data_IF_845408690827
#
_entry.id   IF_845408690827
#
_cell.length_a   1.000
_cell.length_b   1.000
_cell.length_c   1.000
_cell.angle_alpha   90.00
_cell.angle_beta   90.00
_cell.angle_gamma   90.00
#
_symmetry.space_group_name_H-M   'P 1'
#
loop_
_entity.id
_entity.type
_entity.pdbx_description
1 polymer ?
#
# COMPACT_ATOMS: atom_id res chain seq x y z
N UNK A 1 -37.65 -21.45 17.57
CA UNK A 1 -37.62 -19.81 16.63
C UNK A 1 -36.47 -20.04 15.94
N UNK A 2 -35.93 -20.27 15.00
CA UNK A 2 -34.65 -20.50 13.94
C UNK A 2 -34.29 -19.17 13.94
N UNK A 3 -32.82 -18.83 14.15
CA UNK A 3 -32.45 -17.53 14.14
C UNK A 3 -31.66 -17.45 12.80
N UNK A 4 -32.95 -16.54 12.38
CA UNK A 4 -32.39 -16.22 10.92
C UNK A 4 -30.61 -15.83 10.67
N UNK A 5 -30.08 -16.43 10.44
CA UNK A 5 -28.52 -15.83 10.19
C UNK A 5 -28.36 -15.13 8.86
N UNK A 6 -28.19 -13.57 9.71
CA UNK A 6 -28.29 -12.30 8.85
C UNK A 6 -27.17 -12.69 7.65
N UNK A 7 -27.19 -12.17 6.27
CA UNK A 7 -26.33 -12.58 5.36
C UNK A 7 -25.98 -11.23 4.58
N UNK A 8 -25.02 -11.38 3.86
CA UNK A 8 -24.37 -10.00 3.08
C UNK A 8 -24.17 -10.31 1.10
N UNK A 9 -24.44 -9.71 0.30
CA UNK A 9 -23.30 -9.81 -0.80
C UNK A 9 -22.75 -9.00 -1.00
N UNK A 10 -21.18 -9.75 -0.83
CA UNK A 10 -20.16 -9.27 -1.43
C UNK A 10 -19.86 -8.57 -2.87
N UNK A 11 -19.25 -7.56 -3.66
CA UNK A 11 -19.02 -7.05 -5.05
C UNK A 11 -18.07 -8.69 -5.20
N UNK A 12 -18.16 -8.63 -7.06
CA UNK A 12 -17.00 -9.37 -7.45
C UNK A 12 -15.98 -8.39 -7.28
N UNK A 13 -14.79 -8.34 -6.54
CA UNK A 13 -13.77 -7.66 -6.68
C UNK A 13 -12.85 -7.48 -7.65
N UNK A 14 -12.71 -8.68 -8.65
CA UNK A 14 -11.52 -9.23 -9.26
C UNK A 14 -12.32 -8.25 -10.65
N UNK A 15 -13.59 -8.54 -11.14
CA UNK A 15 -13.85 -8.08 -12.26
C UNK A 15 -13.30 -6.88 -12.58
N UNK A 16 -12.89 -5.24 -11.98
CA UNK A 16 -13.46 -4.25 -12.13
C UNK A 16 -11.67 -3.92 -12.45
N UNK A 17 -10.56 -4.74 -11.67
CA UNK A 17 -9.64 -4.77 -11.61
C UNK A 17 -8.39 -6.02 -12.54
N UNK A 18 -9.60 -6.66 -13.63
CA UNK A 18 -8.83 -7.62 -14.67
C UNK A 18 -8.32 -6.39 -15.64
N UNK A 19 -7.82 -5.31 -15.56
CA UNK A 19 -6.82 -4.44 -16.93
C UNK A 19 -5.49 -4.25 -15.71
N UNK A 20 -5.16 -5.01 -14.75
CA UNK A 20 -4.28 -5.27 -13.88
C UNK A 20 -3.77 -6.47 -13.48
N UNK A 21 -3.04 -7.13 -14.82
CA UNK A 21 -2.53 -8.30 -14.94
C UNK A 21 -1.66 -9.15 -13.30
N UNK A 22 -2.17 -10.22 -12.81
CA UNK A 22 -2.10 -10.88 -11.93
C UNK A 22 -0.85 -11.34 -12.29
N UNK A 23 0.00 -10.94 -11.66
CA UNK A 23 1.68 -11.42 -11.62
C UNK A 23 2.04 -12.51 -10.23
N UNK A 24 3.26 -12.91 -10.36
CA UNK A 24 4.10 -14.03 -9.49
C UNK A 24 4.98 -14.14 -9.04
N UNK A 25 5.65 -13.69 -8.16
CA UNK A 25 7.08 -14.45 -7.91
C UNK A 25 7.45 -15.56 -7.48
N UNK A 26 8.24 -15.90 -8.07
CA UNK A 26 8.64 -17.52 -8.40
C UNK A 26 9.02 -17.84 -7.03
N UNK A 27 9.42 -17.06 -5.90
CA UNK A 27 10.22 -17.04 -4.37
C UNK A 27 9.42 -17.64 -3.60
N UNK A 28 7.86 -17.55 -3.94
CA UNK A 28 6.83 -17.46 -2.81
C UNK A 28 7.16 -18.70 -1.92
N UNK A 29 7.04 -19.87 -2.02
CA UNK A 29 7.63 -21.07 -1.60
C UNK A 29 8.67 -20.60 -0.65
N UNK A 30 9.96 -20.53 -1.21
CA UNK A 30 11.17 -20.20 -0.53
C UNK A 30 10.87 -19.29 0.33
N UNK A 31 10.14 -18.41 0.20
CA UNK A 31 9.88 -17.16 1.18
C UNK A 31 8.88 -17.64 2.18
N UNK A 32 8.22 -18.06 1.62
CA UNK A 32 7.57 -18.77 2.73
C UNK A 32 7.90 -19.58 3.64
N UNK A 33 8.97 -20.32 4.14
CA UNK A 33 9.37 -21.29 4.81
C UNK A 33 10.76 -20.31 5.58
N UNK A 34 11.42 -19.23 5.05
CA UNK A 34 12.41 -18.54 5.57
C UNK A 34 11.74 -17.55 6.67
N UNK A 35 10.22 -16.72 6.01
CA UNK A 35 9.78 -15.34 7.35
C UNK A 35 8.44 -16.66 8.20
N UNK A 36 8.43 -17.68 8.01
CA UNK A 36 7.67 -18.89 9.22
C UNK A 36 9.48 -19.42 9.79
N UNK A 37 10.09 -20.01 9.37
CA UNK A 37 11.42 -19.80 10.34
C UNK A 37 11.73 -18.68 11.14
N UNK A 38 11.62 -17.83 11.03
CA UNK A 38 11.65 -16.20 11.51
C UNK A 38 10.91 -16.03 12.20
N UNK A 39 9.93 -16.40 12.47
CA UNK A 39 8.78 -16.01 13.34
C UNK A 39 8.24 -17.20 14.22
N UNK A 40 8.38 -18.47 13.97
CA UNK A 40 8.09 -19.72 14.55
C UNK A 40 9.16 -20.46 15.09
N UNK A 41 10.61 -20.20 15.21
CA UNK A 41 11.83 -20.42 15.84
C UNK A 41 11.74 -20.63 17.50
N UNK A 42 11.66 -21.29 18.23
CA UNK A 42 11.57 -21.30 19.63
C UNK A 42 12.08 -20.82 20.55
N UNK A 43 13.35 -20.29 19.86
CA UNK A 43 14.69 -19.97 20.80
C UNK A 43 14.52 -18.31 20.51
N UNK A 44 13.74 -17.41 19.45
CA UNK A 44 14.00 -16.07 19.20
C UNK A 44 12.60 -15.72 19.87
N UNK A 45 12.80 -14.50 20.64
CA UNK A 45 11.75 -13.50 21.66
C UNK A 45 10.91 -13.18 19.76
N UNK A 46 10.19 -14.28 20.47
CA UNK A 46 9.03 -13.53 18.93
C UNK A 46 8.25 -12.43 18.93
N UNK A 47 7.60 -11.37 18.41
CA UNK A 47 7.27 -10.58 18.73
C UNK A 47 5.60 -10.80 18.81
N UNK A 48 5.13 -12.06 18.14
CA UNK A 48 3.61 -12.59 17.79
C UNK A 48 3.61 -13.07 19.12
N UNK A 49 2.27 -12.73 19.30
CA UNK A 49 1.28 -13.49 20.75
C UNK A 49 0.61 -15.31 20.08
N UNK A 50 0.58 -16.09 20.62
CA UNK A 50 -0.06 -17.45 20.33
C UNK A 50 -1.25 -17.49 19.65
N UNK A 51 -1.67 -16.59 19.45
CA UNK A 51 -3.16 -16.63 18.86
C UNK A 51 -2.69 -15.93 17.52
N UNK A 52 -1.67 -15.24 17.49
CA UNK A 52 -0.86 -14.77 15.85
C UNK A 52 -0.29 -15.81 14.98
N UNK A 53 0.27 -16.34 16.16
CA UNK A 53 1.20 -17.51 15.36
C UNK A 53 0.62 -18.76 15.04
N UNK A 54 -0.69 -18.70 15.45
CA UNK A 54 -1.72 -20.13 14.63
C UNK A 54 -2.23 -19.43 13.56
N UNK A 55 -2.74 -18.24 13.46
CA UNK A 55 -2.85 -17.78 12.03
C UNK A 55 -1.88 -17.45 10.86
N UNK A 56 -0.76 -17.26 11.51
CA UNK A 56 -0.09 -17.16 10.70
C UNK A 56 1.05 -18.13 9.61
N UNK A 57 0.10 -19.06 9.52
CA UNK A 57 0.33 -20.25 8.24
C UNK A 57 -0.85 -20.05 7.50
N UNK A 58 -1.83 -19.82 7.68
CA UNK A 58 -3.02 -20.00 7.17
C UNK A 58 -3.35 -18.62 6.48
N UNK A 59 -2.52 -17.25 6.83
CA UNK A 59 -2.76 -16.36 6.42
C UNK A 59 -2.39 -15.96 4.90
N UNK A 60 -0.92 -16.71 4.99
CA UNK A 60 -0.01 -16.63 3.54
C UNK A 60 -0.03 -15.59 3.11
N UNK A 61 1.20 -14.46 4.09
CA UNK A 61 1.47 -13.50 3.56
C UNK A 61 2.84 -13.79 2.88
N UNK A 62 3.56 -14.67 2.75
CA UNK A 62 4.31 -14.50 1.20
C UNK A 62 3.69 -15.27 -0.13
N UNK A 63 2.38 -15.09 -0.05
CA UNK A 63 1.62 -15.39 -1.27
C UNK A 63 1.58 -13.63 -1.63
N UNK A 64 0.97 -13.10 -0.34
CA UNK A 64 0.35 -11.44 -0.70
C UNK A 64 1.72 -11.08 -1.02
N UNK A 65 3.23 -10.86 -0.28
CA UNK A 65 4.27 -10.19 -1.23
C UNK A 65 4.71 -10.76 -2.48
N UNK A 66 4.37 -12.12 -2.51
CA UNK A 66 4.36 -12.16 -4.34
C UNK A 66 3.18 -11.97 -5.05
N UNK A 67 2.63 -11.83 -4.68
CA UNK A 67 1.76 -11.22 -5.78
C UNK A 67 1.41 -9.45 -5.52
N UNK A 68 1.95 -8.96 -4.44
CA UNK A 68 2.30 -7.51 -4.77
C UNK A 68 3.44 -7.10 -4.94
N UNK A 69 4.56 -8.05 -5.62
CA UNK A 69 5.84 -7.65 -5.59
C UNK A 69 6.99 -8.90 -6.45
N UNK A 70 6.18 -8.85 -7.38
CA UNK A 70 6.46 -10.05 -8.70
C UNK A 70 7.57 -10.13 -8.77
N UNK A 71 8.64 -8.72 -8.85
CA UNK A 71 9.42 -8.20 -9.89
C UNK A 71 11.13 -8.29 -8.41
N UNK A 72 10.52 -8.60 -7.45
CA UNK A 72 12.13 -8.35 -5.92
C UNK A 72 12.76 -9.93 -6.37
N UNK A 73 13.87 -9.25 -5.71
CA UNK A 73 14.60 -10.62 -5.52
C UNK A 73 14.28 -11.48 -4.22
N UNK A 74 15.14 -12.51 -4.27
CA UNK A 74 14.19 -13.12 -2.54
C UNK A 74 14.87 -12.51 -1.54
N UNK A 75 15.98 -12.08 -1.40
CA UNK A 75 16.18 -11.01 0.27
C UNK A 75 15.35 -10.28 0.07
N UNK A 76 15.25 -9.30 -1.15
CA UNK A 76 13.84 -7.99 -1.01
C UNK A 76 12.40 -8.58 -0.43
N UNK A 77 12.28 -10.11 -1.30
CA UNK A 77 10.93 -10.45 -1.31
C UNK A 77 10.59 -11.17 0.59
N UNK A 78 11.63 -11.53 0.88
CA UNK A 78 11.45 -12.08 2.10
C UNK A 78 11.24 -10.95 3.37
N UNK A 79 12.02 -9.90 3.33
CA UNK A 79 12.43 -8.34 4.02
C UNK A 79 10.54 -7.74 4.04
N UNK A 80 10.21 -7.71 2.68
CA UNK A 80 8.74 -6.95 2.30
C UNK A 80 7.50 -8.03 3.28
N UNK A 81 7.86 -9.31 2.76
CA UNK A 81 6.89 -10.63 3.39
C UNK A 81 6.39 -10.32 4.99
N UNK A 82 7.77 -10.34 5.46
CA UNK A 82 8.02 -10.23 6.82
C UNK A 82 6.87 -8.83 7.24
N UNK A 83 7.96 -7.66 6.81
CA UNK A 83 7.10 -6.40 6.94
C UNK A 83 5.59 -6.39 7.32
N UNK A 84 4.99 -7.09 6.32
CA UNK A 84 3.49 -7.39 5.81
C UNK A 84 3.01 -7.81 7.01
N UNK A 85 3.42 -9.00 7.36
CA UNK A 85 3.36 -9.96 8.19
C UNK A 85 3.20 -8.95 9.43
N UNK A 86 4.31 -8.39 9.97
CA UNK A 86 3.73 -7.18 10.95
C UNK A 86 2.89 -6.22 10.83
N UNK A 87 2.78 -5.81 9.34
CA UNK A 87 2.18 -4.34 9.37
C UNK A 87 0.66 -5.31 9.83
N UNK A 88 0.35 -6.52 9.42
CA UNK A 88 -1.03 -6.90 9.41
C UNK A 88 -1.72 -7.17 10.53
N UNK A 89 -0.51 -8.03 11.41
CA UNK A 89 -0.75 -8.81 12.50
C UNK A 89 -0.45 -6.59 13.50
N UNK A 90 0.13 -5.78 13.21
CA UNK A 90 -0.28 -4.52 14.31
C UNK A 90 -1.58 -3.84 13.61
N UNK A 91 -1.73 -3.98 12.39
CA UNK A 91 -3.39 -3.43 12.23
C UNK A 91 -4.47 -4.48 12.73
N UNK A 92 -4.22 -5.88 12.98
CA UNK A 92 -5.29 -6.30 14.35
C UNK A 92 -5.12 -6.02 15.42
N UNK A 93 -4.11 -5.90 16.16
CA UNK A 93 -4.02 -5.66 17.08
C UNK A 93 -4.58 -3.92 17.38
N UNK A 94 -4.35 -3.08 16.42
CA UNK A 94 -4.64 -1.78 16.00
C UNK A 94 -6.59 -2.11 16.48
N UNK A 95 -7.43 -2.81 15.79
CA UNK A 95 -8.21 -2.87 15.56
C UNK A 95 -9.11 -3.68 17.03
N UNK A 96 -8.81 -4.03 17.75
CA UNK A 96 -8.76 -4.48 18.92
C UNK A 96 -9.20 -3.82 20.26
N UNK A 97 -7.94 -2.95 20.36
CA UNK A 97 -7.13 -1.94 21.13
C UNK A 97 -8.20 -0.77 21.31
N UNK A 98 -8.43 -0.75 22.85
CA UNK A 98 -8.59 0.33 23.43
C UNK A 98 -7.55 1.84 23.96
N UNK A 99 -6.45 1.56 24.02
CA UNK A 99 -5.31 2.23 24.52
C UNK A 99 -3.93 2.21 23.57
N UNK A 100 -2.94 2.92 23.67
CA UNK A 100 -1.96 2.82 22.75
C UNK A 100 -1.32 1.61 22.82
N UNK A 101 -0.93 1.08 23.90
CA UNK A 101 0.21 0.39 24.77
C UNK A 101 -0.79 -1.47 24.10
N UNK A 102 -2.02 -1.39 23.84
CA UNK A 102 -3.12 -2.64 23.16
C UNK A 102 -2.44 -2.80 21.70
N UNK A 103 -2.91 -1.06 21.07
CA UNK A 103 -1.73 -1.09 19.64
C UNK A 103 -0.55 -1.65 19.62
N UNK A 104 0.45 -2.11 20.59
CA UNK A 104 1.55 -2.04 20.73
C UNK A 104 2.90 -1.08 21.03
N UNK A 105 1.83 -0.17 20.71
CA UNK A 105 2.77 1.47 20.73
C UNK A 105 3.27 2.11 22.33
N UNK A 106 4.65 2.47 22.34
CA UNK A 106 5.11 2.78 23.67
C UNK A 106 4.52 4.22 24.00
N UNK A 107 3.81 4.30 25.02
CA UNK A 107 3.44 6.06 25.71
C UNK A 107 4.57 6.38 26.27
N UNK A 108 6.02 6.03 26.41
CA UNK A 108 6.83 6.47 27.23
C UNK A 108 7.79 7.37 26.86
N UNK A 109 7.82 7.16 25.46
CA UNK A 109 8.88 8.56 24.60
C UNK A 109 8.71 9.85 25.22
N UNK A 110 9.80 10.47 26.12
CA UNK A 110 10.16 11.49 26.33
C UNK A 110 10.73 12.00 25.33
N UNK A 111 10.00 12.61 24.28
CA UNK A 111 10.67 12.99 22.55
C UNK A 111 11.57 14.18 23.29
N UNK A 112 12.84 14.05 23.61
CA UNK A 112 14.06 15.05 22.81
C UNK A 112 13.53 15.37 21.59
N UNK A 113 13.47 16.53 20.91
CA UNK A 113 13.11 17.21 19.66
C UNK A 113 14.57 16.99 18.67
N UNK A 114 15.11 15.73 19.00
CA UNK A 114 16.58 15.36 17.63
C UNK A 114 15.71 14.54 16.74
N UNK A 115 15.95 14.49 15.50
CA UNK A 115 15.37 14.49 14.46
C UNK A 115 15.71 12.98 14.47
N UNK A 116 13.91 12.12 14.39
CA UNK A 116 14.26 10.89 15.07
C UNK A 116 13.91 10.18 13.56
N UNK A 117 14.48 9.12 13.31
CA UNK A 117 14.33 8.53 11.99
C UNK A 117 13.08 7.86 11.87
N UNK A 118 12.25 7.42 10.31
CA UNK A 118 11.28 6.72 10.14
C UNK A 118 11.42 5.30 10.68
N UNK A 119 12.24 4.94 10.81
CA UNK A 119 12.78 3.16 11.47
C UNK A 119 13.30 3.58 13.22
N UNK A 120 13.11 4.69 13.74
CA UNK A 120 13.30 4.80 14.63
C UNK A 120 11.46 5.15 15.16
N UNK A 121 11.08 5.76 14.36
CA UNK A 121 9.26 6.13 15.05
C UNK A 121 8.57 4.79 14.82
N UNK A 122 9.14 3.57 14.18
CA UNK A 122 8.53 1.99 13.82
C UNK A 122 9.03 1.17 15.09
N UNK A 123 10.17 1.60 15.66
CA UNK A 123 10.26 0.76 16.25
C UNK A 123 9.96 1.11 17.67
N UNK A 124 9.56 2.03 17.93
CA UNK A 124 8.43 2.47 19.39
C UNK A 124 7.50 1.69 19.10
N UNK A 125 7.01 0.85 18.11
CA UNK A 125 5.84 -0.39 18.05
C UNK A 125 6.54 -1.46 18.31
N UNK A 126 6.09 -2.17 19.20
CA UNK A 126 6.57 -3.39 19.92
C UNK A 126 6.88 -4.53 18.66
N UNK A 127 6.25 -4.54 17.50
CA UNK A 127 6.56 -5.79 16.61
C UNK A 127 7.25 -5.01 15.62
N UNK A 128 7.46 -3.94 14.99
CA UNK A 128 7.93 -3.42 14.10
C UNK A 128 9.74 -2.93 14.72
N UNK A 129 10.06 -3.07 16.49
CA UNK A 129 11.15 -2.94 16.69
C UNK A 129 12.10 -4.21 16.69
N UNK A 130 11.35 -5.63 16.03
CA UNK A 130 12.15 -7.00 15.59
C UNK A 130 12.97 -7.00 13.77
N UNK A 131 12.30 -5.78 13.62
CA UNK A 131 12.59 -5.36 11.90
C UNK A 131 13.61 -4.67 11.87
N UNK A 132 14.05 -3.71 12.74
CA UNK A 132 14.70 -2.46 12.90
C UNK A 132 15.78 -2.36 11.64
N UNK A 133 16.41 -3.55 12.24
CA UNK A 133 17.69 -3.91 11.88
C UNK A 133 17.84 -4.11 10.52
N UNK A 134 17.20 -5.08 10.15
CA UNK A 134 17.10 -5.30 9.04
C UNK A 134 16.53 -3.83 7.73
N UNK A 135 15.57 -3.10 8.18
CA UNK A 135 14.97 -2.12 7.85
C UNK A 135 16.59 -1.19 7.54
N UNK A 136 17.25 -0.99 8.61
CA UNK A 136 18.25 -0.09 9.02
C UNK A 136 19.49 -0.66 8.21
N UNK A 137 19.38 -1.92 7.70
CA UNK A 137 20.54 -2.16 6.79
C UNK A 137 19.98 -2.46 5.03
N UNK A 138 18.98 -2.54 5.01
CA UNK A 138 18.32 -2.27 3.79
C UNK A 138 18.34 -1.19 3.50
N UNK A 139 17.68 0.16 4.11
CA UNK A 139 18.04 1.32 3.78
C UNK A 139 19.41 1.99 4.22
N UNK A 140 20.48 1.58 4.53
CA UNK A 140 21.53 2.36 4.82
C UNK A 140 22.26 3.08 3.59
N UNK A 141 21.74 2.88 2.09
CA UNK A 141 22.34 3.66 0.77
C UNK A 141 20.87 4.10 0.40
N UNK A 142 20.01 4.51 1.11
CA UNK A 142 18.95 4.90 0.52
C UNK A 142 19.54 7.12 0.67
N UNK A 143 18.72 7.53 -0.65
CA UNK A 143 18.71 8.64 -0.50
C UNK A 143 18.00 9.42 0.68
N UNK A 144 18.43 10.52 1.27
CA UNK A 144 17.92 11.40 2.13
C UNK A 144 16.37 11.71 2.13
N UNK A 145 16.25 12.42 0.96
CA UNK A 145 14.39 12.16 0.82
C UNK A 145 13.67 11.16 0.54
N UNK A 146 14.14 10.17 0.56
CA UNK A 146 13.83 8.73 0.91
C UNK A 146 13.40 8.61 2.32
N UNK A 147 14.66 8.79 3.23
CA UNK A 147 14.47 9.04 4.60
C UNK A 147 13.47 9.73 5.44
N UNK A 148 13.26 11.20 4.75
CA UNK A 148 12.38 11.74 5.08
C UNK A 148 11.16 11.63 4.69
N UNK A 149 11.02 10.81 3.69
CA UNK A 149 9.85 10.09 3.15
C UNK A 149 8.94 9.48 4.33
N UNK A 150 9.58 8.03 4.81
CA UNK A 150 9.73 7.28 5.08
C UNK A 150 9.59 7.60 6.82
N UNK A 151 9.82 8.62 7.10
CA UNK A 151 9.97 9.03 7.94
C UNK A 151 8.79 9.62 8.53
N UNK A 152 8.03 10.98 7.14
CA UNK A 152 6.78 11.08 7.51
C UNK A 152 5.61 10.24 6.93
N UNK A 153 5.81 9.04 6.18
CA UNK A 153 4.94 7.58 6.15
C UNK A 153 4.71 7.07 7.85
N UNK A 154 5.85 7.14 8.51
CA UNK A 154 5.78 6.72 9.44
C UNK A 154 5.37 7.17 10.73
N UNK A 155 5.57 8.35 11.08
CA UNK A 155 4.59 9.73 12.02
C UNK A 155 3.58 9.61 11.48
N UNK A 156 2.78 9.56 10.43
CA UNK A 156 1.59 9.72 9.76
C UNK A 156 1.22 8.01 10.32
N UNK A 157 1.66 6.94 9.96
CA UNK A 157 0.57 5.26 10.38
C UNK A 157 0.64 5.96 12.18
N UNK A 158 1.60 5.98 12.85
CA UNK A 158 1.42 6.25 14.35
C UNK A 158 0.47 7.13 14.77
N UNK A 159 0.48 8.50 13.94
CA UNK A 159 -0.53 9.26 14.53
C UNK A 159 -2.01 9.05 13.71
N UNK A 160 -1.90 8.48 13.10
CA UNK A 160 -3.68 7.87 12.81
C UNK A 160 -4.01 6.75 13.38
N UNK A 161 -3.01 5.95 13.87
CA UNK A 161 -3.21 4.74 14.60
C UNK A 161 -4.22 5.03 16.39
N UNK A 162 -3.19 5.80 16.82
CA UNK A 162 -3.55 6.63 17.71
C UNK A 162 -4.41 7.67 18.20
N UNK A 163 -4.56 8.28 17.13
CA UNK A 163 -6.11 9.72 16.87
C UNK A 163 -7.12 8.52 16.81
N UNK A 164 -7.12 7.26 15.94
CA UNK A 164 -8.13 6.58 15.77
C UNK A 164 -8.67 5.73 16.71
N UNK A 165 -7.78 6.12 18.23
CA UNK A 165 -8.42 5.66 19.55
C UNK A 165 -8.61 6.78 20.19
N UNK A 166 -9.03 7.97 19.65
CA UNK A 166 -9.54 9.00 20.39
C UNK A 166 -11.03 9.06 20.18
N UNK A 167 -11.50 9.44 21.29
CA UNK A 167 -13.31 9.93 20.83
C UNK A 167 -13.04 10.91 20.08
N UNK A 168 -14.58 10.75 18.97
CA UNK A 168 -14.73 12.08 18.07
C UNK A 168 -14.62 13.19 18.66
N UNK A 169 -14.14 14.31 17.73
CA UNK A 169 -13.88 15.67 18.42
C UNK A 169 -15.05 16.23 18.34
N UNK A 170 -15.55 16.75 19.69
CA UNK A 170 -16.90 17.41 19.15
C UNK A 170 -17.49 18.20 18.40
N UNK A 171 -18.74 18.25 17.55
CA UNK A 171 -18.77 18.71 16.37
C UNK A 171 -18.90 20.57 16.99
N UNK A 172 -18.66 20.96 15.88
CA UNK A 172 -18.35 22.23 15.82
C UNK A 172 -18.58 23.05 14.59
N UNK A 173 -19.74 22.92 14.54
CA UNK A 173 -20.84 24.23 13.54
C UNK A 173 -22.27 23.78 13.03
N UNK A 174 -22.52 24.42 12.13
CA UNK A 174 -24.27 24.57 11.90
C UNK A 174 -24.03 24.22 10.57
N UNK A 175 -23.56 22.55 10.28
CA UNK A 175 -23.58 21.86 8.58
C UNK A 175 -24.80 20.95 8.79
N UNK A 176 -25.23 20.74 7.48
CA UNK A 176 -26.22 19.95 7.10
C UNK A 176 -26.29 18.40 7.34
N UNK A 177 -27.09 17.79 7.44
CA UNK A 177 -26.37 16.44 8.03
C UNK A 177 -25.68 15.55 6.73
N UNK A 178 -26.37 16.06 5.50
CA UNK A 178 -25.35 15.33 4.34
C UNK A 178 -23.95 16.09 4.28
N UNK A 179 -23.68 17.00 4.37
CA UNK A 179 -22.37 17.54 4.92
C UNK A 179 -21.48 16.86 5.80
N UNK A 180 -21.72 16.64 6.56
CA UNK A 180 -21.98 16.33 7.59
C UNK A 180 -20.58 14.99 7.40
N UNK A 181 -21.91 14.05 7.35
CA UNK A 181 -21.86 12.47 6.66
C UNK A 181 -20.65 12.33 5.67
N UNK A 182 -20.92 13.52 4.51
CA UNK A 182 -19.82 13.21 3.98
C UNK A 182 -17.95 13.43 3.88
N UNK A 183 -18.38 14.87 5.07
CA UNK A 183 -16.90 14.99 6.06
C UNK A 183 -16.44 14.02 6.85
N UNK A 184 -17.30 13.32 7.31
CA UNK A 184 -16.81 12.02 8.20
C UNK A 184 -16.39 10.69 7.66
N UNK A 185 -16.74 10.24 6.35
CA UNK A 185 -16.35 9.73 5.16
C UNK A 185 -15.25 9.95 4.60
N UNK A 186 -15.16 11.36 4.24
CA UNK A 186 -13.75 11.79 3.89
C UNK A 186 -12.56 11.78 4.65
N UNK A 187 -13.01 12.40 6.02
CA UNK A 187 -11.90 12.06 7.87
C UNK A 187 -11.93 10.60 7.74
N UNK A 188 -12.52 9.52 7.64
CA UNK A 188 -12.53 8.42 7.53
C UNK A 188 -11.44 8.09 6.86
N UNK A 189 -11.94 8.19 5.04
CA UNK A 189 -11.15 7.30 4.04
C UNK A 189 -9.40 7.78 4.16
N UNK A 190 -9.18 9.20 4.63
CA UNK A 190 -8.54 9.80 4.70
C UNK A 190 -6.94 9.02 5.86
N UNK A 191 -7.91 8.77 7.29
CA UNK A 191 -7.41 8.29 8.17
C UNK A 191 -6.68 7.04 8.07
N UNK A 192 -7.86 6.13 7.07
CA UNK A 192 -7.86 4.55 7.05
C UNK A 192 -6.57 4.34 6.05
N UNK A 193 -6.88 5.34 5.10
CA UNK A 193 -4.98 5.44 4.00
C UNK A 193 -3.65 4.69 4.91
N UNK A 194 -3.87 6.16 6.14
CA UNK A 194 -2.57 5.99 6.82
C UNK A 194 -2.39 5.01 7.50
N UNK A 195 -3.40 4.36 8.35
CA UNK A 195 -3.52 2.93 9.45
C UNK A 195 -3.59 1.91 8.44
N UNK A 196 -4.04 1.67 7.61
CA UNK A 196 -3.39 0.89 6.37
C UNK A 196 -2.03 0.35 6.10
N UNK A 197 -1.22 1.34 6.38
CA UNK A 197 0.34 1.36 6.21
C UNK A 197 0.94 1.17 4.56
N UNK A 198 0.44 1.43 3.65
CA UNK A 198 0.28 1.29 2.25
C UNK A 198 1.57 1.93 1.88
N UNK A 199 1.54 3.61 2.43
CA UNK A 199 2.59 4.11 2.05
C UNK A 199 4.01 3.80 3.22
N UNK A 200 4.24 3.10 3.97
CA UNK A 200 5.33 2.31 4.09
C UNK A 200 5.86 1.49 2.99
N UNK A 201 4.24 0.54 2.82
CA UNK A 201 5.34 -0.70 1.67
C UNK A 201 5.59 0.35 0.53
N UNK A 202 5.11 1.50 -0.08
CA UNK A 202 5.57 2.17 -1.50
C UNK A 202 6.54 2.44 -1.14
N UNK A 203 7.28 2.85 0.32
CA UNK A 203 8.51 3.57 0.20
C UNK A 203 9.45 2.23 0.16
N UNK A 204 9.54 0.93 0.85
CA UNK A 204 10.07 0.22 0.94
C UNK A 204 10.12 -0.72 -0.61
N UNK A 205 9.10 -1.08 -1.53
CA UNK A 205 8.91 -1.19 -2.43
C UNK A 205 9.66 -0.53 -3.60
N UNK A 206 9.79 0.75 -3.61
CA UNK A 206 10.25 1.98 -4.64
C UNK A 206 11.31 1.65 -3.94
N UNK A 207 12.35 1.78 -2.50
CA UNK A 207 13.36 1.39 -2.52
C UNK A 207 14.65 0.40 -2.88
N UNK A 208 13.72 -0.98 -2.73
CA UNK A 208 13.65 -2.43 -3.34
C UNK A 208 14.15 -2.44 -4.87
N UNK A 209 13.17 -1.73 -5.70
CA UNK A 209 13.45 -1.95 -7.27
C UNK A 209 14.17 -0.70 -7.61
N UNK A 210 14.93 0.36 -6.54
CA UNK A 210 16.04 1.16 -7.35
C UNK A 210 15.26 2.38 -7.92
N UNK A 211 13.90 2.34 -7.70
CA UNK A 211 13.31 3.83 -8.93
C UNK A 211 13.29 4.80 -7.41
N UNK A 212 14.03 5.75 -8.57
CA UNK A 212 13.91 7.30 -8.27
C UNK A 212 12.63 8.23 -8.69
N UNK A 213 11.77 8.04 -8.11
CA UNK A 213 10.77 9.21 -7.97
C UNK A 213 11.51 10.68 -7.24
N UNK A 214 11.61 11.64 -7.70
CA UNK A 214 12.00 12.53 -7.01
C UNK A 214 11.09 13.32 -6.13
N UNK A 215 11.05 13.42 -5.00
CA UNK A 215 10.26 14.32 -4.09
C UNK A 215 9.78 15.73 -5.00
N UNK A 216 8.47 16.44 -5.21
CA UNK A 216 8.31 18.02 -5.75
C UNK A 216 8.92 18.95 -5.02
N UNK A 217 9.52 18.54 -3.86
CA UNK A 217 10.56 19.68 -3.40
C UNK A 217 11.72 19.60 -4.23
N UNK A 218 12.50 18.78 -4.46
CA UNK A 218 13.29 18.88 -5.44
C UNK A 218 13.74 19.32 -6.72
N UNK A 219 12.24 19.94 -7.06
CA UNK A 219 12.63 20.44 -8.35
C UNK A 219 12.67 21.49 -7.88
N UNK A 220 13.85 22.14 -8.62
CA UNK A 220 14.18 23.50 -9.01
C UNK A 220 12.92 24.37 -9.52
N UNK A 221 12.12 25.16 -8.83
CA UNK A 221 10.64 25.90 -9.64
C UNK A 221 11.17 26.85 -10.27
N UNK A 222 12.06 27.33 -10.68
CA UNK A 222 12.38 28.02 -11.79
C UNK A 222 11.53 28.32 -12.74
N UNK A 223 10.28 28.96 -13.19
CA UNK A 223 9.32 28.80 -14.32
C UNK A 223 8.40 27.59 -14.39
N UNK A 224 7.30 27.75 -15.21
CA UNK A 224 6.15 27.44 -14.61
C UNK A 224 5.75 25.71 -14.51
N UNK A 225 5.00 25.38 -13.44
CA UNK A 225 5.12 24.26 -13.41
C UNK A 225 4.68 22.99 -14.81
N UNK A 226 6.54 22.61 -14.90
CA UNK A 226 7.05 21.90 -15.97
C UNK A 226 6.02 20.17 -16.06
N UNK A 227 6.17 19.60 -17.20
CA UNK A 227 5.20 18.34 -17.44
C UNK A 227 5.63 17.26 -16.25
N UNK A 228 6.74 17.32 -15.41
CA UNK A 228 7.34 16.86 -14.48
C UNK A 228 6.72 17.03 -13.00
N UNK A 229 6.08 18.59 -12.61
CA UNK A 229 5.16 18.76 -11.82
C UNK A 229 4.15 17.61 -11.70
N UNK A 230 3.17 17.56 -13.18
CA UNK A 230 2.40 16.83 -13.67
C UNK A 230 2.31 15.64 -13.24
N UNK A 231 3.63 14.98 -14.17
CA UNK A 231 3.87 13.47 -13.77
C UNK A 231 3.77 13.42 -12.56
N UNK A 232 4.33 13.50 -11.37
CA UNK A 232 4.77 13.46 -10.05
C UNK A 232 3.46 13.83 -9.53
N UNK A 233 2.32 14.91 -9.80
CA UNK A 233 1.31 14.38 -8.76
C UNK A 233 -0.15 13.64 -9.62
N UNK A 234 0.59 13.25 -10.85
CA UNK A 234 -0.20 11.69 -11.20
C UNK A 234 0.15 10.44 -10.43
N UNK A 235 1.32 10.33 -10.09
CA UNK A 235 1.99 9.31 -9.70
C UNK A 235 1.39 9.59 -8.15
N UNK A 236 1.13 10.80 -7.01
CA UNK A 236 0.78 10.53 -5.92
C UNK A 236 -0.96 10.36 -5.74
N UNK A 237 -1.16 11.15 -6.71
CA UNK A 237 -3.02 10.65 -6.72
C UNK A 237 -3.19 9.11 -7.02
N UNK A 238 -2.27 8.33 -7.56
CA UNK A 238 -2.21 6.58 -8.06
C UNK A 238 -1.68 6.49 -6.74
N UNK A 239 -0.65 6.94 -5.77
CA UNK A 239 -0.44 5.86 -4.71
C UNK A 239 -1.88 6.55 -3.83
N UNK A 240 -1.93 7.14 -3.76
CA UNK A 240 -3.11 7.95 -2.82
C UNK A 240 -4.54 6.70 -3.17
N UNK A 241 -4.80 6.43 -4.43
CA UNK A 241 -5.72 6.10 -5.09
C UNK A 241 -5.84 3.88 -4.74
N UNK A 242 -4.58 3.49 -4.75
CA UNK A 242 -4.04 2.15 -4.57
C UNK A 242 -3.97 1.95 -3.19
N UNK A 243 -3.64 2.84 -2.30
CA UNK A 243 -3.75 2.86 -0.77
C UNK A 243 -5.47 2.90 -0.53
N UNK A 244 -6.35 3.44 -0.88
CA UNK A 244 -7.78 3.19 -0.88
C UNK A 244 -8.31 2.11 -1.34
N UNK A 245 -8.30 1.91 -2.53
CA UNK A 245 -8.67 0.37 -2.91
C UNK A 245 -8.76 -0.45 -2.32
N UNK A 246 -7.35 -0.59 -2.02
CA UNK A 246 -7.14 -2.00 -1.20
C UNK A 246 -7.28 -1.73 0.26
N UNK A 247 -7.48 -0.81 0.74
CA UNK A 247 -8.22 -0.57 2.40
C UNK A 247 -9.57 -0.75 2.16
N UNK A 248 -10.22 -0.22 1.37
CA UNK A 248 -11.81 -0.37 1.40
C UNK A 248 -11.97 -1.41 0.78
N UNK A 249 -11.81 -2.15 -0.05
CA UNK A 249 -11.86 -3.94 -0.53
C UNK A 249 -11.29 -4.51 1.03
N UNK A 250 -10.08 -4.34 1.47
CA UNK A 250 -10.14 -5.25 2.98
C UNK A 250 -11.19 -4.53 4.08
N UNK A 251 -11.56 -3.75 3.66
CA UNK A 251 -13.01 -3.14 4.61
C UNK A 251 -14.02 -4.24 4.37
N UNK A 252 -14.30 -4.47 3.12
CA UNK A 252 -15.75 -5.18 2.49
C UNK A 252 -15.14 -6.44 3.07
N UNK A 253 -14.33 -7.32 2.86
CA UNK A 253 -13.82 -8.58 3.24
C UNK A 253 -13.93 -8.84 4.63
N UNK A 254 -13.37 -8.34 4.92
CA UNK A 254 -13.25 -8.07 6.71
C UNK A 254 -14.35 -7.87 7.75
N UNK A 255 -15.55 -7.14 6.98
CA UNK A 255 -16.60 -6.75 8.14
C UNK A 255 -16.76 -7.70 9.01
N UNK A 256 -17.15 -9.18 8.47
CA UNK A 256 -17.95 -10.04 8.91
C UNK A 256 -17.04 -10.54 10.33
N UNK A 257 -15.60 -10.67 9.83
CA UNK A 257 -14.57 -10.85 11.17
C UNK A 257 -14.89 -9.49 12.21
N UNK A 258 -14.75 -8.56 11.69
CA UNK A 258 -14.88 -7.32 12.31
C UNK A 258 -16.33 -7.09 12.95
N UNK A 259 -17.34 -7.03 12.94
CA UNK A 259 -18.47 -7.11 13.23
C UNK A 259 -18.64 -7.89 14.30
N UNK A 260 -18.16 -9.04 14.25
CA UNK A 260 -18.13 -10.22 15.09
C UNK A 260 -17.36 -10.30 16.49
N UNK A 261 -16.05 -9.81 16.46
CA UNK A 261 -15.09 -9.19 17.40
C UNK A 261 -15.27 -8.15 18.04
N UNK A 262 -15.52 -7.12 17.39
CA UNK A 262 -15.14 -5.84 17.75
C UNK A 262 -16.81 -5.35 18.50
N UNK A 263 -16.63 -5.48 20.12
CA UNK A 263 -17.35 -4.83 20.75
C UNK A 263 -17.89 -3.76 20.01
N UNK A 264 -19.05 -3.10 21.05
CA UNK A 264 -19.68 -1.73 20.49
C UNK A 264 -18.74 -0.95 21.90
N UNK A 265 -17.97 -0.25 21.51
CA UNK A 265 -17.17 0.88 22.19
C UNK A 265 -17.46 1.43 21.88
N UNK A 266 -18.51 2.19 22.84
CA UNK A 266 -19.49 3.61 23.34
C UNK A 266 -18.95 4.68 22.87
N UNK A 267 -17.49 4.50 22.60
CA UNK A 267 -16.58 6.30 22.57
C UNK A 267 -15.75 5.82 21.24
N UNK A 268 -15.94 5.12 20.38
CA UNK A 268 -14.93 4.61 19.39
C UNK A 268 -15.76 5.00 18.09
N UNK A 269 -15.77 5.61 17.03
CA UNK A 269 -15.90 5.58 15.27
C UNK A 269 -15.18 4.06 15.10
N UNK A 270 -16.11 3.02 14.45
CA UNK A 270 -15.89 2.09 14.01
C UNK A 270 -14.80 2.34 12.70
N UNK A 271 -13.66 1.27 13.23
CA UNK A 271 -12.49 1.18 12.21
C UNK A 271 -13.08 0.06 11.10
N UNK A 272 -14.07 0.37 10.69
CA UNK A 272 -14.17 -0.46 9.22
C UNK A 272 -15.56 0.64 8.63
N UNK A 273 -15.45 0.69 6.66
CA UNK A 273 -15.72 1.81 5.76
C UNK A 273 -17.57 1.24 6.22
N UNK A 274 -18.25 -0.19 6.13
CA UNK A 274 -19.34 -0.59 6.28
C UNK A 274 -19.84 -0.44 7.66
N UNK A 275 -18.96 -0.79 8.53
CA UNK A 275 -19.82 -0.22 9.77
C UNK A 275 -19.56 1.43 10.50
N UNK A 276 -18.96 2.17 9.47
CA UNK A 276 -19.09 3.90 9.61
C UNK A 276 -20.32 3.98 8.56
N UNK A 277 -20.57 3.52 7.50
CA UNK A 277 -21.66 3.71 6.84
C UNK A 277 -23.02 3.17 7.46
N UNK A 278 -23.05 2.19 8.05
CA UNK A 278 -23.88 1.93 9.23
C UNK A 278 -24.47 2.82 10.39
N UNK A 279 -23.32 3.29 11.52
CA UNK A 279 -23.27 4.53 11.88
C UNK A 279 -23.66 5.58 11.51
N UNK A 280 -23.21 6.14 10.40
CA UNK A 280 -23.19 7.76 10.12
C UNK A 280 -24.24 8.12 9.15
N UNK A 281 -25.02 7.08 8.12
CA UNK A 281 -25.73 7.22 7.05
C UNK A 281 -27.08 6.50 7.37
N UNK A 282 -27.11 5.61 9.00
CA UNK A 282 -27.94 4.64 8.98
C UNK A 282 -28.66 3.22 8.28
N UNK A 283 -27.19 3.11 7.06
CA UNK A 283 -27.95 2.41 6.17
C UNK A 283 -28.30 0.46 6.83
N UNK A 284 -28.32 -0.23 6.23
CA UNK A 284 -28.57 -1.62 6.47
C UNK A 284 -26.98 -2.14 6.01
N UNK A 285 -26.70 -3.11 6.50
CA UNK A 285 -25.65 -3.86 6.54
C UNK A 285 -25.31 -3.86 4.86
N UNK A 286 -26.07 -4.11 4.30
CA UNK A 286 -26.06 -4.87 2.68
C UNK A 286 -26.07 -3.12 1.49
N UNK A 287 -26.91 -2.27 2.13
CA UNK A 287 -26.74 -0.96 2.09
C UNK A 287 -25.61 -0.62 2.12
N UNK A 288 -24.97 -0.74 3.22
CA UNK A 288 -23.41 -0.05 3.17
C UNK A 288 -22.35 -0.72 2.57
N UNK A 289 -22.47 -1.66 2.62
CA UNK A 289 -21.58 -3.03 1.10
C UNK A 289 -22.08 -2.50 -0.02
N UNK A 290 -23.22 -2.29 -0.47
CA UNK A 290 -23.33 -1.63 -1.60
C UNK A 290 -22.55 0.05 -1.72
N UNK A 291 -22.92 0.81 -0.74
CA UNK A 291 -22.18 2.34 -1.08
C UNK A 291 -20.91 1.95 -1.34
N UNK A 292 -20.00 1.16 -0.48
CA UNK A 292 -18.84 0.76 -0.38
C UNK A 292 -17.81 0.05 -1.43
N UNK A 293 -18.05 -0.56 -2.29
CA UNK A 293 -18.48 -1.18 -3.29
C UNK A 293 -18.63 -0.69 -4.90
N UNK A 294 -19.54 0.88 -4.74
CA UNK A 294 -19.11 1.45 -5.78
C UNK A 294 -18.61 2.81 -5.13
N UNK A 295 -17.89 2.73 -4.21
CA UNK A 295 -16.43 3.48 -3.97
C UNK A 295 -15.80 3.49 -4.25
N UNK A 296 -15.24 1.85 -4.18
CA UNK A 296 -14.25 0.97 -4.87
C UNK A 296 -14.26 1.22 -5.99
N UNK A 297 -15.33 0.90 -6.96
CA UNK A 297 -15.51 1.04 -8.24
C UNK A 297 -14.86 2.59 -8.78
N UNK A 298 -15.45 3.22 -7.89
CA UNK A 298 -14.83 4.33 -8.71
C UNK A 298 -13.43 4.74 -8.55
N UNK A 299 -12.99 4.36 -7.11
CA UNK A 299 -11.60 4.72 -7.24
C UNK A 299 -10.94 4.37 -8.25
N UNK A 300 -10.50 2.60 -8.51
CA UNK A 300 -10.52 2.08 -9.71
C UNK A 300 -10.71 3.31 -11.18
N UNK A 301 -11.69 3.43 -11.30
CA UNK A 301 -11.84 4.28 -12.32
C UNK A 301 -11.08 5.84 -12.87
N UNK A 302 -11.07 6.33 -11.23
CA UNK A 302 -10.36 7.73 -11.32
C UNK A 302 -8.82 7.10 -11.25
N UNK A 303 -8.11 5.90 -10.94
CA UNK A 303 -6.94 5.35 -11.18
C UNK A 303 -6.49 5.23 -12.51
N UNK A 304 -7.26 4.64 -13.12
CA UNK A 304 -6.66 4.14 -14.63
C UNK A 304 -7.14 5.64 -15.69
N UNK A 305 -8.02 6.70 -15.16
CA UNK A 305 -8.04 7.78 -15.68
C UNK A 305 -6.37 8.78 -15.45
N UNK A 306 -6.57 8.46 -14.29
CA UNK A 306 -4.68 9.16 -13.94
C UNK A 306 -3.74 8.57 -14.26
N UNK A 307 -3.53 7.14 -14.71
CA UNK A 307 -2.88 6.33 -15.86
C UNK A 307 -2.88 6.98 -17.42
N UNK A 308 -3.95 7.45 -17.98
CA UNK A 308 -4.37 7.70 -18.69
C UNK A 308 -3.69 9.24 -19.17
N UNK A 309 -3.83 9.80 -18.17
CA UNK A 309 -3.49 11.30 -18.11
C UNK A 309 -1.71 11.21 -18.29
N UNK A 310 -1.05 10.65 -17.44
CA UNK A 310 0.19 10.35 -17.07
C UNK A 310 0.61 9.62 -18.40
N UNK A 311 0.12 9.14 -19.06
CA UNK A 311 0.07 8.44 -20.37
C UNK A 311 0.33 9.41 -21.44
N UNK A 312 -0.78 10.66 -21.09
CA UNK A 312 -0.54 11.56 -22.23
C UNK A 312 1.20 12.82 -21.99
N UNK A 313 1.79 12.31 -21.35
CA UNK A 313 3.02 12.90 -21.55
C UNK A 313 4.42 12.42 -21.51
N UNK A 314 3.96 10.99 -22.39
CA UNK A 314 5.03 10.30 -22.90
C UNK A 314 5.80 10.74 -23.50
N UNK A 315 7.13 10.41 -23.80
CA UNK A 315 8.36 11.32 -24.52
C UNK A 315 8.19 11.50 -26.30
N UNK A 316 7.40 10.34 -26.60
CA UNK A 316 7.03 10.34 -28.38
C UNK A 316 6.16 11.17 -28.43
N UNK A 317 5.77 11.70 -27.95
CA UNK A 317 4.68 12.92 -28.49
C UNK A 317 5.43 13.85 -28.66
N UNK A 318 6.85 14.20 -28.32
CA UNK A 318 7.56 15.50 -28.74
C UNK A 318 8.24 15.35 -30.18
N UNK A 319 8.02 16.23 -30.92
CA UNK A 319 8.40 15.87 -32.27
C UNK A 319 10.10 15.60 -32.03
N UNK A 320 10.75 14.57 -32.85
CA UNK A 320 12.26 14.64 -33.05
C UNK A 320 12.49 15.84 -33.59
N UNK A 321 13.95 16.46 -33.07
CA UNK A 321 14.55 17.83 -32.90
C UNK A 321 15.31 17.46 -34.84
N UNK A 322 14.31 17.70 -35.90
CA UNK A 322 14.68 17.16 -37.14
C UNK A 322 16.19 16.94 -37.13
N UNK A 323 16.85 16.04 -37.38
CA UNK A 323 18.12 15.82 -38.27
C UNK A 323 19.03 16.48 -38.39
N UNK A 324 20.50 16.44 -37.76
CA UNK A 324 21.36 16.76 -38.76
C UNK A 324 22.24 15.28 -38.52
N UNK A 325 23.06 14.92 -39.96
CA UNK A 325 23.44 13.99 -40.20
C UNK A 325 23.15 12.33 -39.86
N UNK A 326 22.50 12.11 -41.39
CA UNK A 326 22.35 11.01 -41.95
C UNK A 326 24.26 10.25 -41.44
N UNK A 327 24.36 9.09 -41.19
CA UNK A 327 25.10 7.64 -41.39
C UNK A 327 24.36 6.30 -40.70
N UNK A 328 23.83 5.42 -41.37
CA UNK A 328 23.96 3.76 -41.30
C UNK A 328 23.37 3.29 -40.36
N UNK A 329 22.28 2.93 -40.75
CA UNK A 329 21.57 1.42 -40.72
C UNK A 329 21.50 1.34 -39.12
N UNK A 330 20.22 1.13 -38.94
CA UNK A 330 19.04 0.43 -38.41
C UNK A 330 18.05 0.78 -37.76
N UNK A 331 16.88 -0.35 -38.53
CA UNK A 331 15.65 0.01 -38.49
C UNK A 331 14.80 0.66 -36.83
N UNK A 332 13.89 1.89 -36.59
CA UNK A 332 13.31 2.15 -35.52
C UNK A 332 12.11 0.86 -34.90
N UNK A 333 12.47 0.20 -33.87
CA UNK A 333 12.09 -0.48 -33.08
C UNK A 333 11.18 -0.41 -32.35
N UNK A 334 10.14 -0.38 -32.59
CA UNK A 334 8.39 0.08 -32.11
C UNK A 334 8.65 -0.43 -30.82
N UNK A 335 8.48 0.20 -29.38
CA UNK A 335 8.38 -0.35 -28.36
C UNK A 335 7.22 -0.94 -28.09
N UNK A 336 7.17 -2.27 -28.16
CA UNK A 336 5.86 -3.02 -28.06
C UNK A 336 6.05 -3.67 -26.65
N UNK A 337 4.90 -2.39 -25.62
CA UNK A 337 4.74 -2.37 -24.03
C UNK A 337 3.80 -3.56 -23.84
N UNK A 338 4.12 -4.37 -24.31
CA UNK A 338 3.28 -6.05 -23.67
C UNK A 338 4.31 -7.47 -24.00
N UNK A 339 5.35 -7.53 -23.07
CA UNK A 339 5.44 -9.36 -22.35
C UNK A 339 6.82 -9.18 -21.94
N UNK A 340 6.68 -9.14 -20.46
CA UNK A 340 7.91 -10.07 -19.77
C UNK A 340 8.62 -10.62 -20.01
N UNK A 341 9.79 -11.47 -18.54
CA UNK A 341 10.61 -10.94 -17.87
C UNK A 341 12.10 -10.75 -18.20
N UNK A 342 12.62 -9.72 -17.66
CA UNK A 342 14.05 -9.57 -18.08
C UNK A 342 15.02 -10.58 -17.30
N UNK A 343 15.30 -11.61 -17.82
CA UNK A 343 17.12 -12.25 -17.40
C UNK A 343 18.20 -11.85 -18.23
N UNK A 344 18.88 -11.55 -17.45
CA UNK A 344 20.59 -11.41 -18.21
C UNK A 344 20.62 -10.22 -18.78
N UNK A 345 21.39 -9.65 -18.27
CA UNK A 345 22.82 -8.79 -19.09
C UNK A 345 24.13 -8.08 -18.09
N UNK A 346 24.35 -8.94 -17.25
CA UNK A 346 25.93 -8.95 -17.08
C UNK A 346 27.01 -9.17 -18.05
N UNK A 347 27.84 -8.22 -18.37
CA UNK A 347 28.56 -8.57 -18.96
C UNK A 347 28.71 -7.36 -20.32
N UNK A 348 29.91 -6.64 -20.02
CA UNK A 348 30.64 -6.02 -20.71
C UNK A 348 31.27 -4.52 -20.13
N UNK A 349 31.76 -4.81 -19.19
CA UNK A 349 33.03 -3.38 -18.96
C UNK A 349 34.20 -4.12 -19.01
N UNK A 350 35.14 -3.74 -20.12
CA UNK A 350 37.01 -3.34 -20.27
C UNK A 350 36.70 -2.95 -21.47
N UNK A 351 37.13 -1.57 -21.07
CA UNK A 351 38.22 -1.10 -21.83
C UNK A 351 38.47 0.38 -21.42
N UNK A 352 39.60 1.31 -20.14
CA UNK A 352 40.10 2.74 -20.34
C UNK A 352 40.82 2.73 -21.58
N UNK A 353 41.79 4.53 -21.35
CA UNK A 353 41.12 5.14 -21.44
C UNK A 353 41.87 5.99 -22.77
N UNK A 354 41.26 7.23 -23.41
CA UNK A 354 41.75 8.08 -24.01
C UNK A 354 41.09 9.86 -23.60
N UNK A 355 43.07 10.66 -23.94
CA UNK A 355 42.21 11.66 -23.58
C UNK A 355 41.56 12.98 -24.34
N UNK A 356 41.49 13.95 -23.77
CA UNK A 356 40.22 15.59 -24.29
C UNK A 356 40.79 15.97 -25.60
N UNK A 357 39.78 16.37 -26.29
CA UNK A 357 39.96 17.83 -26.86
C UNK A 357 38.76 18.26 -27.35
N UNK A 358 38.23 19.38 -26.49
CA UNK A 358 37.86 20.89 -26.97
C UNK A 358 36.63 21.15 -26.72
N UNK A 359 35.59 21.39 -25.67
CA UNK A 359 34.54 22.33 -25.45
C UNK A 359 33.92 22.85 -27.25
N UNK A 360 32.68 22.46 -27.23
CA UNK A 360 31.36 23.34 -27.81
C UNK A 360 30.62 22.67 -27.00
N UNK A 361 30.03 23.12 -25.88
CA UNK A 361 28.89 23.15 -24.83
C UNK A 361 27.83 23.23 -25.74
N UNK A 362 26.75 22.92 -26.04
CA UNK A 362 25.99 22.70 -26.40
C UNK A 362 24.44 22.66 -24.96
N UNK A 363 24.32 23.63 -24.30
CA UNK A 363 23.28 23.59 -23.12
C UNK A 363 21.51 22.95 -23.78
N UNK A 364 21.64 22.09 -24.69
CA UNK A 364 20.49 21.55 -25.18
C UNK A 364 20.05 19.86 -24.06
N UNK A 365 20.96 19.07 -24.17
CA UNK A 365 20.34 17.46 -24.02
C UNK A 365 20.08 17.12 -22.70
N UNK A 366 20.62 17.81 -21.36
CA UNK A 366 20.50 17.26 -20.21
C UNK A 366 18.74 17.29 -19.86
N UNK A 367 18.12 18.20 -20.08
CA UNK A 367 16.78 18.05 -19.74
C UNK A 367 15.52 17.38 -20.25
N UNK A 368 15.46 16.92 -21.64
CA UNK A 368 15.37 15.54 -22.71
C UNK A 368 15.40 14.60 -21.57
N UNK A 369 16.46 14.08 -21.15
CA UNK A 369 16.79 12.83 -20.84
C UNK A 369 16.20 12.55 -19.20
N UNK A 370 16.37 13.49 -18.46
CA UNK A 370 15.66 13.80 -17.43
C UNK A 370 14.30 13.79 -17.40
N UNK A 371 13.55 14.58 -18.38
CA UNK A 371 11.93 13.71 -18.30
C UNK A 371 11.63 12.69 -18.83
N UNK A 372 12.68 11.98 -19.84
CA UNK A 372 12.01 10.53 -20.03
C UNK A 372 12.68 9.72 -19.05
N UNK A 373 13.95 10.17 -18.27
CA UNK A 373 14.16 9.19 -17.02
C UNK A 373 13.04 9.41 -16.10
N UNK A 374 12.65 10.24 -15.58
CA UNK A 374 11.68 10.46 -14.85
C UNK A 374 10.52 9.91 -15.29
N UNK A 375 9.94 9.78 -16.78
CA UNK A 375 8.45 9.57 -16.93
C UNK A 375 8.62 8.01 -16.82
N UNK A 376 9.89 6.86 -17.13
CA UNK A 376 10.02 5.79 -17.10
C UNK A 376 9.85 5.19 -15.55
N UNK A 377 10.51 5.89 -14.36
CA UNK A 377 10.59 6.08 -13.14
C UNK A 377 8.92 5.78 -12.25
N UNK A 378 8.23 6.69 -13.12
CA UNK A 378 7.19 7.31 -13.02
C UNK A 378 6.26 5.65 -13.24
N UNK A 379 6.34 5.30 -14.42
CA UNK A 379 5.49 4.32 -14.85
C UNK A 379 5.96 2.80 -14.49
N UNK A 380 7.30 2.47 -13.97
CA UNK A 380 7.44 1.57 -13.49
C UNK A 380 6.47 1.33 -11.99
N UNK A 381 6.70 2.60 -11.00
CA UNK A 381 6.19 2.71 -10.12
C UNK A 381 4.17 2.54 -10.37
N UNK A 382 3.58 3.43 -11.71
CA UNK A 382 2.70 2.56 -11.50
C UNK A 382 2.07 1.10 -11.57
N UNK A 383 3.30 0.53 -12.44
CA UNK A 383 3.10 -0.90 -12.67
C UNK A 383 3.16 -1.58 -11.08
N UNK A 384 3.97 -0.98 -10.28
CA UNK A 384 4.17 -1.66 -8.79
C UNK A 384 2.40 -1.51 -8.03
N UNK A 385 2.01 0.03 -8.26
CA UNK A 385 0.83 -0.11 -7.60
C UNK A 385 -0.38 -0.66 -8.33
N UNK A 386 -0.36 -1.26 -9.33
CA UNK A 386 -1.09 -2.12 -10.03
C UNK A 386 -1.05 -3.44 -9.38
N UNK A 387 0.18 -3.95 -9.37
CA UNK A 387 0.40 -5.20 -8.63
C UNK A 387 0.06 -5.50 -7.37
N UNK A 388 0.01 -4.46 -6.76
CA UNK A 388 -0.16 -4.15 -5.38
C UNK A 388 -1.76 -4.50 -5.42
N UNK A 389 -2.74 -3.66 -5.87
CA UNK A 389 -4.14 -3.74 -5.97
C UNK A 389 -4.56 -4.93 -6.30
N UNK A 390 -3.75 -5.49 -7.42
CA UNK A 390 -4.30 -6.85 -7.92
C UNK A 390 -3.61 -7.97 -6.96
N UNK A 391 -2.75 -8.25 -6.60
CA UNK A 391 -1.76 -9.01 -5.54
C UNK A 391 -3.36 -8.83 -4.30
N UNK A 392 -3.21 -7.22 -3.57
CA UNK A 392 -3.74 -7.75 -2.28
C UNK A 392 -5.73 -8.26 -2.57
N UNK A 393 -5.77 -7.63 -3.95
CA UNK A 393 -7.44 -8.72 -3.99
C UNK A 393 -7.32 -9.63 -4.24
N UNK A 394 -6.84 -10.35 -4.97
CA UNK A 394 -6.64 -12.10 -4.84
C UNK A 394 -6.51 -12.71 -3.31
N UNK A 395 -5.36 -12.27 -2.72
CA UNK A 395 -5.09 -12.31 -2.07
C UNK A 395 -5.94 -12.55 -0.51
N UNK A 396 -7.51 -11.61 -0.67
CA UNK A 396 -8.12 -11.63 0.07
C UNK A 396 -9.15 -12.92 0.59
N UNK A 397 -9.25 -13.52 -0.56
CA UNK A 397 -9.77 -15.22 -0.79
C UNK A 397 -9.33 -15.86 -1.02
N UNK A 398 -7.54 -15.75 -0.86
CA UNK A 398 -7.11 -16.70 -0.54
C UNK A 398 -6.45 -16.91 0.98
N UNK A 399 -6.48 -15.54 1.55
CA UNK A 399 -6.29 -16.43 3.08
C UNK A 399 -7.28 -16.46 3.67
N UNK A 400 -7.10 -17.23 4.81
CA UNK A 400 -7.89 -17.66 6.29
C UNK A 400 -8.90 -16.58 6.89
N UNK A 401 -8.00 -15.57 7.14
CA UNK A 401 -8.21 -14.22 7.82
C UNK A 401 -9.60 -13.56 7.75
N UNK A 402 -10.24 -13.76 6.41
CA UNK A 402 -11.71 -13.28 6.39
C UNK A 402 -12.69 -14.28 6.47
N UNK A 403 -12.81 -15.36 5.30
CA UNK A 403 -13.65 -16.30 5.33
C UNK A 403 -12.97 -17.69 5.83
N UNK A 404 -12.12 -18.15 6.70
CA UNK A 404 -11.54 -19.50 6.75
C UNK A 404 -11.53 -20.01 5.38
N UNK A 405 -11.50 -21.44 5.67
CA UNK A 405 -11.46 -22.11 4.31
C UNK A 405 -12.68 -21.72 3.46
N UNK A 406 -13.39 -20.78 3.53
CA UNK A 406 -14.43 -20.66 2.27
C UNK A 406 -14.45 -19.64 1.30
N UNK A 407 -12.94 -19.07 1.06
CA UNK A 407 -12.42 -18.10 0.15
C UNK A 407 -13.14 -17.78 -0.86
N UNK A 408 -12.89 -19.50 -1.65
CA UNK A 408 -13.01 -19.85 -3.07
C UNK A 408 -14.65 -19.77 -3.13
N UNK A 409 -15.36 -19.76 -2.33
CA UNK A 409 -16.81 -20.26 -2.54
C UNK A 409 -17.53 -18.81 -2.12
N UNK A 410 -17.04 -17.84 -1.57
CA UNK A 410 -17.41 -16.59 -1.61
C UNK A 410 -16.87 -15.98 -2.43
N UNK A 411 -15.52 -16.17 -3.35
CA UNK A 411 -15.40 -15.43 -4.77
C UNK A 411 -16.67 -15.87 -5.55
N UNK A 412 -16.74 -16.71 -5.68
CA UNK A 412 -17.85 -17.73 -6.76
C UNK A 412 -18.98 -16.98 -6.79
N UNK A 413 -19.48 -17.11 -5.61
CA UNK A 413 -20.86 -17.05 -5.13
C UNK A 413 -21.25 -15.50 -4.41
N UNK A 414 -20.26 -14.98 -3.90
CA UNK A 414 -20.76 -13.48 -3.67
C UNK A 414 -21.05 -13.11 -1.81
N UNK A 415 -22.01 -14.57 -1.42
CA UNK A 415 -22.63 -14.70 0.01
C UNK A 415 -21.49 -15.25 0.91
N UNK A 416 -21.66 -13.89 1.72
CA UNK A 416 -21.12 -14.08 3.73
C UNK A 416 -22.12 -14.25 4.62
N UNK A 417 -22.40 -15.85 4.90
CA UNK A 417 -23.03 -15.54 6.30
C UNK A 417 -22.41 -15.17 7.32
N UNK A 418 -23.13 -13.72 8.60
CA UNK A 418 -22.42 -13.58 9.20
C UNK A 418 -22.63 -13.65 10.57
N UNK A 419 -21.41 -13.54 11.02
CA UNK A 419 -21.54 -14.30 12.31
C UNK A 419 -22.11 -13.84 13.47
N UNK A 420 -23.06 -14.18 14.70
CA UNK A 420 -23.56 -13.18 15.52
C UNK A 420 -22.69 -12.67 16.12
N UNK A 421 -23.25 -11.25 16.42
CA UNK A 421 -21.97 -10.19 17.36
C UNK A 421 -21.77 -11.00 18.86
N UNK A 422 -20.37 -11.21 19.15
CA UNK A 422 -19.75 -11.78 20.59
C UNK A 422 -20.90 -10.78 21.52
N UNK A 423 -21.48 -11.41 22.27
CA UNK A 423 -22.10 -10.94 23.65
C UNK A 423 -21.61 -10.63 24.46
N UNK A 424 -21.13 -9.40 25.17
CA UNK A 424 -20.32 -9.38 26.82
C UNK A 424 -20.80 -10.53 27.45
N UNK A 425 -19.57 -11.23 27.95
CA UNK A 425 -20.25 -11.95 29.24
C UNK A 425 -20.41 -11.09 29.63
N UNK A 426 -21.61 -10.78 30.08
CA UNK A 426 -22.33 -10.25 31.73
C UNK A 426 -21.60 -11.25 32.81
N UNK A 427 -20.35 -10.64 33.62
CA UNK A 427 -19.99 -10.88 34.89
C UNK A 427 -21.08 -10.20 35.66
N UNK A 428 -21.85 -11.35 36.52
CA UNK A 428 -22.83 -11.13 37.75
C UNK A 428 -21.92 -10.87 38.85
#
# INVERSE_FOLDING_TARGET
MSSSSASIQLPDLSSPIRPFQLRTNSACRTTTLASHSHFLTPNTNTPLTPTELTLLPTSKFALLASLCFPTCDPPQLLLLTNFLTLLTFAHLRFLNATTPEQCGWSTSSSSSESSTSGIDILAEHELFKNISADLSRFSSRAPPNWHANFAAHAAAYRHAQLNALQPPPPHQGEYTEEARQQTLTDTFISQRRHTSGAYLLFDLIQLALGHRIPVSSELNLSNPPGVELKILSQVDIMKSLAADIVALSSDLVSYNSFQSTTAPHQHKLPHNAISLCMHAKHLSAQGATNQIARLVKQKIQDFLEAEQTLQSFHPSRYPPVDDFRSSGDRSPALYSWIKLPIQTLSGLLSSSPSTPTTTTSCQSDDSDEYHVKLFLDAADTVQVLRDYIAGAVHWFYETELYFGTKGEEVKAFGWVFLNAPSLPLVTG
#
